data_IF_404201947033
#
_entry.id   IF_404201947033
#
_cell.length_a   1.000
_cell.length_b   1.000
_cell.length_c   1.000
_cell.angle_alpha   90.00
_cell.angle_beta   90.00
_cell.angle_gamma   90.00
#
_symmetry.space_group_name_H-M   'P 1'
#
loop_
_entity.id
_entity.type
_entity.pdbx_description
1 polymer ?
#
# COMPACT_ATOMS: atom_id res chain seq x y z
N UNK A 1 23.38 -37.80 -0.53
CA UNK A 1 22.84 -36.34 0.20
C UNK A 1 22.45 -35.60 -0.83
N UNK A 2 20.82 -35.66 -0.99
CA UNK A 2 20.43 -34.77 -2.08
C UNK A 2 20.44 -33.25 -1.49
N UNK A 3 21.51 -32.19 -2.48
CA UNK A 3 21.49 -30.58 -2.07
C UNK A 3 19.88 -29.88 -1.91
N UNK A 4 19.38 -29.40 -1.26
CA UNK A 4 18.16 -28.62 -0.94
C UNK A 4 18.29 -27.44 -1.33
N UNK A 5 19.02 -26.84 -1.24
CA UNK A 5 19.52 -25.24 -1.37
C UNK A 5 18.87 -24.82 -2.21
N UNK A 6 19.28 -25.49 -3.91
CA UNK A 6 18.46 -24.72 -4.66
C UNK A 6 16.89 -24.34 -4.82
N UNK A 7 15.94 -25.57 -3.92
CA UNK A 7 14.83 -25.37 -3.67
C UNK A 7 14.53 -24.33 -2.63
N UNK A 8 14.69 -24.51 -1.48
CA UNK A 8 15.18 -23.55 -0.61
C UNK A 8 15.16 -21.98 -0.80
N UNK A 9 16.15 -21.89 -1.76
CA UNK A 9 16.76 -20.48 -2.70
C UNK A 9 14.95 -20.42 -3.20
N UNK A 10 15.13 -21.23 -4.18
CA UNK A 10 13.76 -20.73 -5.08
C UNK A 10 12.63 -20.47 -4.30
N UNK A 11 11.92 -20.92 -3.25
CA UNK A 11 11.39 -21.08 -2.67
C UNK A 11 10.95 -18.98 -1.77
N UNK A 12 12.07 -19.18 -0.96
CA UNK A 12 12.83 -17.76 -0.43
C UNK A 12 12.22 -16.51 -2.07
N UNK A 13 12.81 -16.79 -3.02
CA UNK A 13 12.99 -15.98 -4.07
C UNK A 13 11.55 -15.71 -4.54
N UNK A 14 10.66 -16.77 -4.90
CA UNK A 14 8.96 -16.68 -5.16
C UNK A 14 8.15 -16.28 -4.31
N UNK A 15 8.78 -16.48 -2.58
CA UNK A 15 7.90 -16.11 -1.56
C UNK A 15 7.90 -14.61 -0.75
N UNK A 16 9.40 -14.53 -0.77
CA UNK A 16 9.82 -13.29 0.08
C UNK A 16 9.19 -11.84 -0.78
N UNK A 17 9.70 -11.84 -1.91
CA UNK A 17 9.49 -10.70 -2.91
C UNK A 17 7.62 -10.42 -2.74
N UNK A 18 7.08 -10.81 -2.87
CA UNK A 18 5.71 -10.31 -2.89
C UNK A 18 4.94 -10.23 -1.10
N UNK A 19 5.40 -11.40 -0.27
CA UNK A 19 5.31 -10.90 0.82
C UNK A 19 5.78 -9.49 0.82
N UNK A 20 7.23 -9.15 1.07
CA UNK A 20 7.42 -7.72 0.83
C UNK A 20 6.96 -6.24 0.79
N UNK A 21 6.01 -6.98 -0.86
CA UNK A 21 5.61 -6.06 -1.61
C UNK A 21 4.05 -5.49 -1.09
N UNK A 22 3.28 -6.86 -0.62
CA UNK A 22 1.96 -6.44 0.26
C UNK A 22 2.29 -6.15 1.64
N UNK A 23 3.32 -5.91 2.09
CA UNK A 23 3.60 -6.08 4.01
C UNK A 23 4.10 -4.58 3.62
N UNK A 24 4.62 -3.87 2.89
CA UNK A 24 4.85 -2.81 2.71
C UNK A 24 3.67 -1.65 2.57
N UNK A 25 2.94 -2.44 1.61
CA UNK A 25 1.60 -1.53 1.14
C UNK A 25 1.20 -1.08 2.43
N UNK A 26 0.85 -2.54 3.81
CA UNK A 26 -0.28 -2.59 4.37
C UNK A 26 0.58 -1.35 5.77
N UNK A 27 1.97 -1.34 5.80
CA UNK A 27 2.62 -0.16 6.82
C UNK A 27 2.52 0.76 6.24
N UNK A 28 2.32 1.09 4.97
CA UNK A 28 2.50 2.56 4.41
C UNK A 28 1.60 3.27 4.46
N UNK A 29 0.07 2.14 3.88
CA UNK A 29 -1.37 2.74 3.60
C UNK A 29 -2.04 3.27 5.13
N UNK A 30 -2.80 4.19 4.47
CA UNK A 30 -3.56 5.33 5.25
C UNK A 30 -5.23 5.29 4.96
N UNK A 31 -5.90 4.15 4.44
CA UNK A 31 -7.02 4.41 4.19
C UNK A 31 -7.79 5.35 4.24
N UNK A 32 -8.10 6.13 5.18
CA UNK A 32 -8.68 7.30 5.64
C UNK A 32 -8.09 8.61 5.18
N UNK A 33 -6.66 8.48 4.96
CA UNK A 33 -6.01 9.49 4.47
C UNK A 33 -5.31 10.26 5.53
N UNK A 34 -4.50 11.06 4.78
CA UNK A 34 -4.83 12.95 5.37
C UNK A 34 -4.53 13.69 4.36
N UNK A 35 -5.40 15.09 4.81
CA UNK A 35 -5.23 16.28 4.48
C UNK A 35 -3.84 17.05 4.42
N UNK A 36 -3.18 17.04 3.42
CA UNK A 36 -1.64 17.87 3.53
C UNK A 36 -1.11 18.82 2.30
N UNK A 37 -0.71 20.11 3.16
CA UNK A 37 -0.80 21.03 2.11
C UNK A 37 0.51 21.13 1.75
N UNK A 38 0.37 21.05 0.43
CA UNK A 38 1.41 21.77 -0.86
C UNK A 38 1.12 22.77 -1.42
N UNK A 39 1.87 24.01 -1.66
CA UNK A 39 1.81 25.41 -2.64
C UNK A 39 0.06 25.74 -2.55
N UNK A 40 -0.13 25.59 -0.81
CA UNK A 40 -1.60 26.59 -0.69
C UNK A 40 -2.72 25.43 -1.56
N UNK A 41 -2.75 23.98 -2.38
CA UNK A 41 -3.91 23.55 -2.20
C UNK A 41 -3.85 22.40 -0.90
N UNK A 42 -4.86 21.73 -0.78
CA UNK A 42 -5.06 20.50 0.10
C UNK A 42 -5.23 19.13 -0.88
N UNK A 43 -4.18 18.50 -0.37
CA UNK A 43 -4.44 16.86 -1.55
C UNK A 43 -4.60 16.26 -0.27
N UNK A 44 -5.34 14.81 -0.68
CA UNK A 44 -5.80 13.63 -0.41
C UNK A 44 -4.36 12.64 -0.39
N UNK A 45 -3.51 12.42 0.88
CA UNK A 45 -2.49 11.29 1.00
C UNK A 45 -2.58 10.48 1.80
N UNK A 46 -2.86 9.25 1.14
CA UNK A 46 -3.49 7.97 1.77
C UNK A 46 -2.12 6.84 2.36
N UNK A 47 -0.66 7.79 2.06
CA UNK A 47 0.05 7.23 2.88
C UNK A 47 0.96 7.84 3.83
N UNK A 48 1.38 7.42 4.68
CA UNK A 48 2.17 7.90 6.07
C UNK A 48 3.10 8.40 5.53
N UNK A 49 4.06 8.88 4.30
CA UNK A 49 5.14 9.29 4.07
C UNK A 49 4.96 10.04 3.10
N UNK A 50 4.02 10.64 2.94
CA UNK A 50 3.06 12.04 2.24
C UNK A 50 3.75 11.61 0.96
N UNK A 51 4.11 10.74 0.42
CA UNK A 51 4.42 10.77 -1.39
C UNK A 51 3.18 11.08 -2.38
N UNK A 52 3.48 11.95 -2.86
CA UNK A 52 2.22 11.98 -4.03
C UNK A 52 2.21 11.52 -5.10
N UNK A 53 3.23 10.93 -5.62
CA UNK A 53 3.82 10.57 -6.72
C UNK A 53 4.27 8.60 -6.94
N UNK A 54 4.77 8.55 -5.91
CA UNK A 54 6.20 7.53 -6.31
C UNK A 54 4.84 6.00 -5.65
N UNK A 55 4.46 6.07 -4.71
CA UNK A 55 3.87 5.16 -3.50
C UNK A 55 2.53 4.94 -4.52
N UNK A 56 1.70 5.90 -4.57
CA UNK A 56 0.56 5.74 -5.78
C UNK A 56 0.99 5.18 -6.69
N UNK A 57 1.89 5.02 -7.46
CA UNK A 57 2.02 4.26 -8.60
C UNK A 57 2.95 3.07 -9.10
N UNK A 58 3.37 3.07 -7.34
CA UNK A 58 4.18 1.27 -7.21
C UNK A 58 2.75 0.59 -6.79
N UNK A 59 2.14 1.28 -5.91
CA UNK A 59 1.09 0.08 -4.95
C UNK A 59 -0.32 0.23 -5.78
N UNK A 60 -0.45 0.94 -6.88
CA UNK A 60 -1.62 1.23 -7.72
C UNK A 60 -2.60 0.11 -7.84
N UNK A 61 -2.15 -0.84 -8.18
CA UNK A 61 -2.59 -2.58 -8.39
C UNK A 61 -3.52 -2.76 -7.03
N UNK A 62 -2.36 -2.91 -6.03
CA UNK A 62 -2.86 -3.60 -4.69
C UNK A 62 -3.66 -2.50 -4.12
N UNK A 63 -3.76 -1.03 -4.15
CA UNK A 63 -4.56 -0.30 -3.56
C UNK A 63 -5.71 -0.50 -4.59
N UNK A 64 -5.97 -0.60 -5.58
CA UNK A 64 -7.02 -1.17 -6.44
C UNK A 64 -7.76 -2.37 -5.77
N UNK A 65 -7.34 -3.39 -5.40
CA UNK A 65 -7.51 -4.16 -4.36
C UNK A 65 -8.02 -4.13 -3.06
N UNK A 66 -7.65 -3.29 -2.77
CA UNK A 66 -7.47 -2.71 -1.18
C UNK A 66 -9.04 -1.74 -1.04
N UNK A 67 -9.20 -1.12 -2.21
CA UNK A 67 -10.72 -0.47 -1.76
C UNK A 67 -11.69 -1.20 -2.25
N UNK A 68 -11.54 -2.06 -3.37
CA UNK A 68 -12.37 -3.15 -3.31
C UNK A 68 -13.00 -4.25 -1.80
N UNK A 69 -11.98 -4.43 -1.12
CA UNK A 69 -11.62 -5.31 0.07
C UNK A 69 -12.31 -4.54 1.13
N UNK A 70 -11.92 -3.31 1.06
CA UNK A 70 -12.12 -2.22 2.53
C UNK A 70 -13.10 -1.75 2.26
N UNK A 71 -14.38 -1.12 1.25
CA UNK A 71 -14.97 0.37 0.99
C UNK A 71 -14.96 1.91 1.74
N UNK A 72 -15.53 0.81 3.26
CA UNK A 72 -16.03 1.55 4.08
C UNK A 72 -14.58 2.82 4.79
N UNK A 73 -13.10 1.49 4.93
CA UNK A 73 -12.31 2.31 5.51
C UNK A 73 -11.90 3.80 4.68
N UNK A 74 -12.04 3.21 2.91
CA UNK A 74 -11.28 4.62 2.27
C UNK A 74 -12.32 5.63 2.27
N UNK A 75 -13.88 5.63 2.97
CA UNK A 75 -14.26 7.36 3.35
C UNK A 75 -13.31 7.86 3.36
N UNK A 76 -12.88 9.17 3.27
CA UNK A 76 -11.74 10.17 3.83
C UNK A 76 -12.60 11.09 4.72
N UNK A 77 -11.92 11.64 5.68
CA UNK A 77 -12.77 12.50 6.83
C UNK A 77 -13.64 12.96 6.09
N UNK A 78 -14.18 13.89 5.07
CA UNK A 78 -15.27 14.65 4.05
C UNK A 78 -16.77 13.41 4.12
N UNK A 79 -16.71 12.21 4.26
CA UNK A 79 -17.47 11.45 3.85
C UNK A 79 -18.39 10.77 5.73
N UNK A 80 -17.58 11.52 6.47
CA UNK A 80 -17.95 10.73 7.96
C UNK A 80 -19.04 11.69 8.98
N UNK A 81 -19.59 12.56 7.72
CA UNK A 81 -20.67 13.60 8.52
C UNK A 81 -21.82 13.71 7.70
N UNK A 82 -22.30 12.38 6.66
CA UNK A 82 -23.27 11.92 5.67
C UNK A 82 -24.02 11.31 6.62
#
# INVERSE_FOLDING_TARGET
>A
MTNRAPLIVAIVLLVLPPLLYVGSYLALVKPQGDIVWRKSRPFYCHYRVGSERVVPNLFWPLEQLDRKLRPTEWIGPAGKDD
#
